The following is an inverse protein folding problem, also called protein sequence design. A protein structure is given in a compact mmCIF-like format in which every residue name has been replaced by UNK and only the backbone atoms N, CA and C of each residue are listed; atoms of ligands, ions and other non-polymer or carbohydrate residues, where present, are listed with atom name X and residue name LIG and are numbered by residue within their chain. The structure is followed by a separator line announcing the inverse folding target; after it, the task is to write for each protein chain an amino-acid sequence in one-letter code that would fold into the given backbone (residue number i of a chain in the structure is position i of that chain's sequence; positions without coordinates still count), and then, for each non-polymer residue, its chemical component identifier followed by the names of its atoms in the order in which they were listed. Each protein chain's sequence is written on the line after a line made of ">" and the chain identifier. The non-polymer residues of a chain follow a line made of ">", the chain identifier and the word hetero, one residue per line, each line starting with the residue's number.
data_IF_996466320908
#
_entry.id   IF_996466320908
#
_cell.length_a   1.000
_cell.length_b   1.000
_cell.length_c   1.000
_cell.angle_alpha   90.00
_cell.angle_beta   90.00
_cell.angle_gamma   90.00
#
_symmetry.space_group_name_H-M   'P 1'
#
loop_
_entity.id
_entity.type
_entity.pdbx_description
1 polymer ?
#
# COMPACT_ATOMS: atom_id res chain seq x y z
N UNK A 1 -7.77 17.63 -9.65
CA UNK A 1 -8.55 16.89 -10.37
C UNK A 1 -8.18 16.10 -11.04
N UNK A 2 -6.50 15.99 -12.03
CA UNK A 2 -6.16 15.02 -13.17
C UNK A 2 -4.58 14.95 -12.48
N UNK A 3 -4.19 13.58 -12.78
CA UNK A 3 -2.72 13.48 -13.28
C UNK A 3 -2.05 12.99 -13.79
N UNK A 4 -1.26 12.79 -14.78
CA UNK A 4 -0.29 12.57 -15.75
C UNK A 4 0.39 10.93 -15.21
N UNK A 5 -0.29 10.11 -16.34
CA UNK A 5 0.41 8.97 -16.36
C UNK A 5 1.99 8.88 -17.50
N UNK A 6 3.07 8.98 -16.77
CA UNK A 6 3.87 9.21 -17.72
C UNK A 6 4.32 8.19 -18.56
N UNK A 7 3.72 6.89 -18.57
CA UNK A 7 4.26 5.40 -18.51
C UNK A 7 3.27 5.54 -19.87
N UNK A 8 2.09 5.41 -20.27
CA UNK A 8 1.33 5.58 -21.31
C UNK A 8 1.11 6.94 -21.77
N UNK A 9 1.84 8.02 -20.93
CA UNK A 9 1.29 9.50 -21.56
C UNK A 9 0.17 10.22 -21.82
N UNK A 10 -0.58 9.52 -20.42
CA UNK A 10 -2.51 9.66 -20.45
C UNK A 10 -2.55 10.34 -19.30
N UNK A 11 -3.35 11.46 -19.91
CA UNK A 11 -4.14 12.20 -18.73
C UNK A 11 -5.25 11.39 -18.00
N UNK A 12 -4.94 11.53 -16.51
CA UNK A 12 -5.98 10.10 -16.07
C UNK A 12 -7.08 11.64 -15.03
N UNK A 13 -8.11 11.41 -15.24
CA UNK A 13 -9.11 12.49 -14.67
C UNK A 13 -9.54 11.94 -12.46
N UNK A 14 -8.96 11.91 -11.80
CA UNK A 14 -9.00 11.51 -10.60
C UNK A 14 -10.50 11.18 -9.89
N UNK A 15 -11.21 12.36 -10.67
CA UNK A 15 -13.16 12.07 -10.23
C UNK A 15 -13.37 10.97 -10.95
N UNK A 16 -13.47 10.71 -12.51
CA UNK A 16 -14.28 10.04 -13.02
C UNK A 16 -13.29 8.81 -12.91
N UNK A 17 -12.07 8.83 -12.19
CA UNK A 17 -11.39 7.72 -12.61
C UNK A 17 -10.90 6.71 -13.90
N UNK A 18 -10.84 7.86 -15.52
CA UNK A 18 -10.48 7.44 -16.31
C UNK A 18 -9.36 8.03 -16.95
N UNK A 19 -8.94 8.07 -18.12
CA UNK A 19 -8.75 8.82 -19.01
C UNK A 19 -9.25 9.60 -19.82
N UNK A 20 -8.87 10.97 -20.24
CA UNK A 20 -9.07 11.86 -20.41
C UNK A 20 -8.68 12.12 -22.02
N UNK A 21 -9.44 11.77 -23.02
CA UNK A 21 -9.01 12.39 -24.71
C UNK A 21 -8.19 13.69 -25.01
N UNK A 22 -6.85 13.71 -25.57
CA UNK A 22 -6.12 14.92 -26.02
C UNK A 22 -6.97 16.09 -26.90
N UNK A 23 -6.57 17.24 -26.41
CA UNK A 23 -6.96 18.44 -27.31
C UNK A 23 -8.30 18.64 -27.08
N UNK A 24 -8.90 19.01 -27.78
CA UNK A 24 -10.52 19.37 -27.36
C UNK A 24 -11.38 18.46 -26.49
N UNK A 25 -10.66 16.75 -26.33
CA UNK A 25 -11.13 15.78 -25.58
C UNK A 25 -11.36 16.57 -24.35
N UNK A 26 -9.84 17.10 -23.85
CA UNK A 26 -9.45 17.93 -22.57
C UNK A 26 -10.88 18.48 -21.92
N UNK A 27 -10.96 19.99 -23.41
CA UNK A 27 -11.81 20.89 -22.60
C UNK A 27 -13.28 20.20 -22.59
N UNK A 28 -13.45 19.09 -23.65
CA UNK A 28 -14.97 18.89 -23.19
C UNK A 28 -15.07 17.97 -21.98
N UNK A 29 -14.47 16.96 -21.69
CA UNK A 29 -14.20 16.06 -20.84
C UNK A 29 -14.63 16.90 -19.19
N UNK A 30 -14.06 17.97 -18.63
CA UNK A 30 -13.99 18.80 -17.76
C UNK A 30 -15.68 19.83 -17.68
N UNK A 31 -15.68 20.38 -18.83
CA UNK A 31 -16.97 21.16 -19.19
C UNK A 31 -18.02 20.11 -18.89
N UNK A 32 -18.14 19.14 -19.00
CA UNK A 32 -19.58 18.47 -19.01
C UNK A 32 -19.13 17.37 -18.10
N UNK A 33 -18.87 16.57 -17.43
CA UNK A 33 -18.15 15.97 -16.27
C UNK A 33 -18.18 16.86 -15.12
N UNK A 34 -17.56 17.72 -15.34
CA UNK A 34 -16.72 18.55 -14.19
C UNK A 34 -17.47 19.88 -14.13
N UNK A 35 -18.28 20.44 -14.78
CA UNK A 35 -19.06 21.48 -15.06
C UNK A 35 -17.82 23.22 -15.25
N UNK A 36 -16.45 22.34 -15.02
CA UNK A 36 -15.32 23.43 -15.29
C UNK A 36 -15.95 24.41 -16.34
N UNK A 37 -15.36 25.97 -16.29
CA UNK A 37 -15.83 27.08 -16.89
C UNK A 37 -14.93 28.27 -16.65
N UNK A 38 -14.58 29.16 -17.53
CA UNK A 38 -13.79 30.25 -17.49
C UNK A 38 -12.19 29.86 -17.39
N UNK A 39 -11.44 30.90 -16.60
CA UNK A 39 -10.18 30.74 -16.52
C UNK A 39 -9.47 29.11 -16.06
N UNK A 40 -9.92 28.98 -14.64
CA UNK A 40 -9.97 27.66 -14.56
C UNK A 40 -9.37 26.18 -16.14
N UNK A 41 -10.84 26.33 -16.69
CA UNK A 41 -10.73 25.84 -17.98
C UNK A 41 -9.82 25.66 -18.76
N UNK A 42 -9.13 26.93 -19.34
CA UNK A 42 -8.37 27.74 -19.90
C UNK A 42 -7.27 26.95 -19.48
N UNK A 43 -6.63 27.29 -18.66
CA UNK A 43 -5.75 26.83 -17.52
C UNK A 43 -4.94 25.27 -17.86
N UNK A 44 -6.33 24.91 -17.66
CA UNK A 44 -6.31 23.04 -17.33
C UNK A 44 -5.85 23.01 -19.29
N UNK A 45 -6.76 23.26 -20.43
CA UNK A 45 -6.24 23.31 -21.36
C UNK A 45 -4.85 23.67 -21.83
N UNK A 46 -4.67 24.89 -21.20
CA UNK A 46 -3.24 25.31 -21.84
C UNK A 46 -1.94 24.80 -21.82
N UNK A 47 -2.31 24.02 -20.18
CA UNK A 47 -1.27 23.54 -19.32
C UNK A 47 -0.57 22.11 -20.28
N UNK A 48 -2.06 21.28 -20.66
CA UNK A 48 -2.01 19.72 -21.11
C UNK A 48 -1.69 20.18 -22.86
N UNK A 49 -2.23 21.18 -23.51
CA UNK A 49 -1.83 20.96 -24.95
C UNK A 49 -0.71 21.40 -25.63
N UNK A 50 0.19 21.23 -24.96
CA UNK A 50 1.78 21.32 -25.23
C UNK A 50 2.37 20.28 -25.24
N UNK A 51 1.93 19.14 -24.09
CA UNK A 51 2.35 17.76 -23.80
C UNK A 51 1.69 16.78 -24.89
N UNK A 52 2.51 15.87 -25.39
CA UNK A 52 2.60 15.09 -26.53
C UNK A 52 1.72 13.53 -25.77
N UNK A 53 0.26 13.66 -25.82
CA UNK A 53 -0.68 13.05 -24.90
C UNK A 53 -1.20 11.59 -25.26
N UNK A 54 -1.04 10.48 -25.53
CA UNK A 54 -1.85 9.50 -26.44
C UNK A 54 -3.38 9.78 -25.86
N UNK A 55 -3.99 9.00 -26.51
CA UNK A 55 -5.79 9.37 -26.88
C UNK A 55 -5.67 7.51 -26.55
N UNK A 56 -6.55 7.51 -25.31
CA UNK A 56 -6.97 6.33 -24.96
C UNK A 56 -7.83 5.57 -25.80
N UNK A 57 -8.71 6.09 -26.90
CA UNK A 57 -9.20 5.27 -27.48
C UNK A 57 -8.73 4.53 -28.62
N UNK A 58 -7.07 5.36 -28.96
CA UNK A 58 -6.61 4.80 -30.24
C UNK A 58 -5.52 4.17 -29.53
N UNK A 59 -4.80 4.30 -28.28
CA UNK A 59 -3.74 3.82 -27.42
C UNK A 59 -3.71 2.55 -27.61
N UNK A 60 -2.61 1.45 -27.55
CA UNK A 60 -2.43 0.43 -27.22
C UNK A 60 -3.26 -0.26 -25.93
N UNK A 61 -3.50 -1.04 -25.50
CA UNK A 61 -3.72 -1.55 -23.86
C UNK A 61 -2.56 -1.89 -23.49
N UNK A 62 -2.91 -1.70 -22.36
CA UNK A 62 -1.60 -2.76 -21.41
C UNK A 62 -1.45 -3.78 -21.46
N UNK A 63 -0.71 -4.71 -21.40
CA UNK A 63 -0.46 -6.36 -21.68
C UNK A 63 -1.24 -6.91 -20.52
N UNK A 64 -2.16 -8.16 -20.81
CA UNK A 64 -2.93 -9.01 -19.53
C UNK A 64 -2.02 -9.27 -19.00
N UNK A 65 -2.72 -8.97 -17.25
CA UNK A 65 -1.46 -9.35 -16.41
C UNK A 65 -0.49 -8.45 -15.79
N UNK A 66 -0.91 -7.34 -16.38
CA UNK A 66 -0.29 -6.24 -15.89
C UNK A 66 -0.73 -5.59 -14.63
N UNK A 67 0.29 -4.80 -13.91
CA UNK A 67 -0.54 -3.80 -12.63
C UNK A 67 -1.61 -3.33 -12.78
N UNK A 68 -2.28 -3.06 -11.58
CA UNK A 68 -3.07 -1.83 -11.94
C UNK A 68 -3.09 -0.66 -11.87
N UNK A 69 -2.88 0.04 -13.08
CA UNK A 69 -2.31 1.28 -13.30
C UNK A 69 -3.84 2.15 -12.61
N UNK A 70 -3.04 3.38 -11.53
CA UNK A 70 -3.41 3.84 -10.01
C UNK A 70 -4.04 5.00 -10.78
N UNK A 71 -5.62 5.28 -10.40
CA UNK A 71 -6.40 6.23 -10.19
C UNK A 71 -7.56 5.85 -11.44
N UNK A 72 -7.09 4.49 -11.81
CA UNK A 72 -8.45 3.49 -12.87
C UNK A 72 -9.23 2.62 -11.56
N UNK A 73 -10.02 2.48 -11.89
CA UNK A 73 -11.28 1.81 -11.22
C UNK A 73 -10.74 0.14 -11.78
N UNK A 74 -10.72 -1.03 -10.92
CA UNK A 74 -10.31 -1.88 -11.14
C UNK A 74 -11.65 -2.42 -11.05
N UNK A 75 -12.39 -3.29 -11.93
CA UNK A 75 -14.04 -4.00 -12.59
C UNK A 75 -13.63 -5.80 -12.38
N UNK A 76 -15.01 -5.92 -11.85
CA UNK A 76 -15.43 -7.83 -11.54
C UNK A 76 -15.34 -7.41 -13.22
N UNK A 77 -15.31 -8.64 -13.42
CA UNK A 77 -15.38 -9.23 -14.93
C UNK A 77 -14.91 -10.72 -15.50
N UNK A 78 -15.28 -10.89 -17.07
CA UNK A 78 -15.34 -11.65 -17.20
C UNK A 78 -14.19 -12.05 -18.76
N UNK A 79 -13.46 -13.02 -18.54
CA UNK A 79 -12.42 -13.60 -19.57
C UNK A 79 -12.96 -14.93 -20.32
N UNK A 80 -13.38 -15.11 -21.50
CA UNK A 80 -13.73 -15.96 -22.62
C UNK A 80 -12.54 -17.00 -22.61
N UNK A 81 -12.89 -18.03 -22.32
CA UNK A 81 -11.74 -19.27 -22.68
C UNK A 81 -11.26 -19.86 -23.79
N UNK A 82 -11.85 -19.69 -24.50
CA UNK A 82 -11.33 -20.01 -25.74
C UNK A 82 -11.17 -18.87 -26.86
N UNK A 83 -11.55 -17.73 -26.39
CA UNK A 83 -10.77 -16.10 -27.21
C UNK A 83 -10.94 -15.16 -26.24
N UNK A 84 -10.12 -13.85 -27.11
CA UNK A 84 -10.11 -12.60 -25.95
C UNK A 84 -10.94 -11.88 -25.38
N UNK A 85 -11.99 -12.12 -25.94
CA UNK A 85 -13.49 -11.49 -25.27
C UNK A 85 -13.24 -11.66 -24.06
N UNK A 86 -13.43 -10.05 -23.79
CA UNK A 86 -13.53 -9.44 -22.44
C UNK A 86 -14.66 -8.89 -22.10
N UNK A 87 -15.57 -8.90 -21.11
CA UNK A 87 -16.70 -8.44 -20.88
C UNK A 87 -16.41 -8.17 -18.78
N UNK A 88 -17.73 -6.77 -18.75
CA UNK A 88 -17.77 -6.74 -17.28
C UNK A 88 -19.50 -7.32 -17.04
N UNK A 89 -20.02 -7.82 -17.80
CA UNK A 89 -21.74 -8.31 -18.12
C UNK A 89 -21.49 -9.27 -18.26
N UNK A 90 -22.12 -10.09 -17.52
CA UNK A 90 -22.27 -11.75 -17.06
C UNK A 90 -23.33 -12.67 -18.87
N UNK A 91 -24.22 -11.68 -18.90
CA UNK A 91 -25.09 -12.07 -19.88
C UNK A 91 -24.40 -11.96 -21.10
N UNK A 92 -23.17 -10.58 -21.59
CA UNK A 92 -22.75 -10.70 -22.56
C UNK A 92 -21.58 -11.73 -22.47
N UNK A 93 -20.80 -12.36 -21.27
CA UNK A 93 -20.12 -12.98 -21.68
C UNK A 93 -20.64 -14.85 -22.52
N UNK A 94 -22.33 -14.94 -21.49
CA UNK A 94 -22.85 -15.73 -21.70
C UNK A 94 -24.12 -15.85 -23.21
N UNK A 95 -23.99 -14.72 -23.58
CA UNK A 95 -24.61 -14.68 -24.95
C UNK A 95 -22.89 -14.94 -26.61
N UNK A 96 -21.99 -14.13 -25.95
CA UNK A 96 -20.89 -14.25 -26.30
C UNK A 96 -20.45 -15.97 -26.63
N UNK A 97 -20.36 -16.78 -25.61
CA UNK A 97 -20.18 -17.98 -25.83
C UNK A 97 -21.21 -18.91 -26.69
N UNK A 98 -22.39 -18.38 -26.65
CA UNK A 98 -23.20 -19.09 -27.90
C UNK A 98 -22.98 -18.88 -29.07
N UNK A 99 -22.92 -17.10 -29.88
CA UNK A 99 -22.49 -16.86 -30.91
C UNK A 99 -21.36 -16.79 -31.34
N UNK A 100 -20.29 -17.18 -30.53
CA UNK A 100 -19.05 -17.74 -31.56
C UNK A 100 -18.63 -18.85 -31.33
N UNK A 101 -19.95 -19.74 -31.62
CA UNK A 101 -20.05 -21.38 -31.74
C UNK A 101 -18.71 -21.93 -30.61
N UNK A 102 -18.12 -21.44 -29.39
CA UNK A 102 -17.42 -22.31 -28.67
C UNK A 102 -17.61 -23.98 -28.00
N UNK A 103 -17.39 -24.98 -28.00
CA UNK A 103 -17.29 -25.93 -27.58
C UNK A 103 -16.34 -26.76 -27.38
N UNK A 104 -15.97 -26.46 -26.51
CA UNK A 104 -14.28 -27.46 -26.55
C UNK A 104 -14.10 -27.24 -24.63
N UNK A 105 -14.31 -26.15 -24.08
CA UNK A 105 -13.80 -25.89 -22.78
C UNK A 105 -14.43 -26.68 -21.23
N UNK A 106 -14.15 -27.06 -20.58
CA UNK A 106 -14.52 -27.51 -19.35
C UNK A 106 -15.42 -26.01 -18.79
N UNK A 107 -14.44 -25.22 -18.68
CA UNK A 107 -15.07 -24.14 -18.37
C UNK A 107 -15.26 -22.79 -19.22
N UNK A 108 -16.57 -22.34 -19.77
CA UNK A 108 -16.59 -21.28 -20.69
C UNK A 108 -16.30 -20.09 -20.68
N UNK A 109 -15.78 -19.72 -19.16
CA UNK A 109 -15.20 -18.03 -18.62
C UNK A 109 -14.64 -18.26 -17.81
N UNK A 110 -13.70 -17.56 -17.19
CA UNK A 110 -13.22 -17.23 -16.17
C UNK A 110 -13.65 -15.70 -15.79
N UNK A 111 -13.52 -15.84 -14.50
CA UNK A 111 -13.81 -14.54 -13.27
C UNK A 111 -12.50 -13.75 -13.54
N UNK A 112 -12.27 -12.56 -13.81
CA UNK A 112 -10.71 -12.02 -14.25
C UNK A 112 -11.43 -10.05 -13.20
N UNK A 113 -10.07 -9.72 -13.12
CA UNK A 113 -10.06 -8.05 -12.81
C UNK A 113 -9.89 -7.47 -14.04
N UNK A 114 -10.26 -6.52 -14.45
CA UNK A 114 -10.24 -6.15 -15.97
C UNK A 114 -10.13 -4.19 -15.53
N UNK A 115 -9.11 -3.68 -16.14
CA UNK A 115 -9.34 -2.29 -15.95
C UNK A 115 -9.29 -2.00 -17.48
N UNK A 116 -10.13 -0.25 -17.63
CA UNK A 116 -10.29 -0.02 -18.89
C UNK A 116 -9.76 1.64 -18.85
N UNK A 117 -9.63 2.27 -19.85
CA UNK A 117 -8.81 3.66 -20.36
C UNK A 117 -10.64 4.63 -20.21
N UNK A 118 -11.38 4.05 -20.66
CA UNK A 118 -12.59 4.76 -21.23
C UNK A 118 -13.84 4.47 -20.44
N UNK A 119 -14.79 4.48 -20.26
CA UNK A 119 -16.03 3.97 -19.89
C UNK A 119 -17.11 3.88 -20.58
N UNK A 120 -18.07 3.31 -20.71
CA UNK A 120 -19.13 2.81 -21.44
C UNK A 120 -19.02 2.43 -22.78
N UNK A 121 -19.49 2.73 -24.32
CA UNK A 121 -19.48 2.32 -25.54
C UNK A 121 -18.03 2.55 -26.43
N UNK A 122 -17.10 3.08 -25.19
CA UNK A 122 -15.77 3.00 -25.48
C UNK A 122 -14.53 2.51 -24.84
N UNK A 123 -15.26 1.39 -23.79
CA UNK A 123 -14.51 0.62 -22.82
C UNK A 123 -13.75 -0.49 -23.61
N UNK A 124 -12.27 -1.10 -23.56
CA UNK A 124 -11.65 -1.71 -24.00
C UNK A 124 -10.89 -2.34 -22.77
N UNK A 125 -11.04 -3.45 -22.48
CA UNK A 125 -10.41 -4.00 -20.93
C UNK A 125 -9.12 -4.88 -21.47
N UNK A 126 -8.60 -4.56 -20.58
CA UNK A 126 -7.42 -5.62 -20.14
C UNK A 126 -7.53 -6.27 -19.05
N UNK A 127 -6.85 -7.56 -18.76
CA UNK A 127 -6.55 -8.47 -17.56
C UNK A 127 -5.66 -7.72 -16.31
N UNK A 128 -6.19 -6.97 -15.09
CA UNK A 128 -5.13 -6.84 -14.02
C UNK A 128 -4.77 -8.08 -13.05
N UNK A 129 -3.12 -7.92 -12.87
CA UNK A 129 -2.48 -9.15 -11.92
C UNK A 129 -3.48 -9.30 -11.02
N UNK A 130 -3.68 -10.24 -10.19
CA UNK A 130 -4.63 -10.38 -8.85
C UNK A 130 -3.86 -10.04 -7.91
N UNK A 131 -4.18 -9.49 -6.87
CA UNK A 131 -3.14 -9.51 -5.38
C UNK A 131 -3.14 -10.67 -4.67
N UNK A 132 -4.11 -11.74 -5.08
CA UNK A 132 -4.48 -13.19 -4.15
C UNK A 132 -3.20 -13.80 -4.76
N UNK A 133 -2.46 -13.89 -5.79
CA UNK A 133 -1.08 -14.69 -6.20
C UNK A 133 -0.23 -14.08 -5.49
N UNK A 134 -0.15 -13.05 -5.12
CA UNK A 134 1.22 -12.48 -4.28
C UNK A 134 0.77 -12.83 -3.18
N UNK A 135 -0.17 -13.02 -2.34
CA UNK A 135 -0.89 -13.22 -0.77
C UNK A 135 0.02 -14.75 -0.56
N UNK A 136 -0.40 -15.43 -1.43
CA UNK A 136 -0.38 -16.89 -1.12
C UNK A 136 1.56 -17.11 -1.32
N UNK A 137 2.40 -16.29 -2.37
CA UNK A 137 3.54 -16.61 -2.11
C UNK A 137 4.66 -15.55 -1.06
N UNK A 138 3.81 -14.55 -0.83
CA UNK A 138 4.22 -14.07 0.38
C UNK A 138 4.29 -14.67 1.69
N UNK A 139 3.13 -14.99 1.92
CA UNK A 139 2.62 -15.93 3.07
C UNK A 139 3.28 -16.74 3.40
N UNK A 140 4.10 -17.68 2.80
CA UNK A 140 4.47 -19.29 2.87
C UNK A 140 6.36 -18.36 3.19
N UNK A 141 6.74 -17.64 1.87
CA UNK A 141 7.99 -16.90 2.71
C UNK A 141 8.06 -15.54 4.30
N UNK A 142 6.73 -15.72 4.48
CA UNK A 142 6.66 -14.26 5.75
C UNK A 142 6.76 -15.44 6.90
N UNK A 143 5.89 -16.68 6.70
CA UNK A 143 6.31 -18.06 7.86
C UNK A 143 7.05 -18.35 8.27
N UNK A 144 7.78 -18.57 7.66
CA UNK A 144 9.63 -18.89 7.20
C UNK A 144 10.26 -18.14 8.19
N UNK A 145 10.20 -16.84 7.63
CA UNK A 145 10.68 -15.52 8.14
C UNK A 145 10.34 -15.59 9.45
N UNK A 146 9.16 -15.56 9.81
CA UNK A 146 8.57 -15.47 11.34
C UNK A 146 9.35 -16.49 12.19
N UNK A 147 9.94 -17.80 11.63
CA UNK A 147 9.86 -18.86 12.12
C UNK A 147 11.86 -18.64 12.72
N UNK A 148 12.18 -18.34 11.52
CA UNK A 148 13.46 -17.90 11.86
C UNK A 148 13.65 -16.40 12.62
N UNK A 149 13.23 -15.81 12.76
CA UNK A 149 13.24 -14.72 13.51
C UNK A 149 13.08 -14.86 15.15
N UNK A 150 12.02 -15.81 15.57
CA UNK A 150 11.77 -16.35 16.80
C UNK A 150 12.69 -17.52 17.62
N UNK A 151 13.57 -18.07 16.41
CA UNK A 151 14.55 -19.09 17.24
C UNK A 151 15.67 -18.15 17.32
N UNK A 152 15.83 -16.84 16.87
CA UNK A 152 17.17 -15.93 17.11
C UNK A 152 16.82 -15.60 18.13
N UNK A 153 15.30 -14.80 18.43
CA UNK A 153 15.21 -14.21 20.17
C UNK A 153 14.95 -14.88 21.14
N UNK A 154 14.28 -16.67 20.84
CA UNK A 154 14.87 -17.85 22.19
C UNK A 154 16.38 -17.96 22.21
N UNK A 155 17.47 -17.95 21.49
CA UNK A 155 18.36 -18.72 21.39
C UNK A 155 19.03 -16.92 22.35
N UNK A 156 18.41 -15.58 21.63
CA UNK A 156 19.41 -14.86 22.56
C UNK A 156 19.18 -14.62 24.09
N UNK A 157 17.97 -14.93 24.36
CA UNK A 157 17.18 -15.05 25.62
C UNK A 157 17.60 -15.87 26.90
N UNK A 158 18.24 -17.48 25.90
CA UNK A 158 18.61 -18.21 26.84
C UNK A 158 20.31 -17.70 27.25
N UNK A 159 21.08 -17.21 26.07
CA UNK A 159 22.39 -16.46 26.58
C UNK A 159 22.25 -15.98 27.85
N UNK A 160 21.44 -14.83 27.61
CA UNK A 160 21.17 -13.69 28.16
C UNK A 160 20.70 -14.62 30.10
N UNK A 161 20.07 -15.53 29.56
CA UNK A 161 19.40 -15.91 31.35
C UNK A 161 20.77 -16.91 32.04
N UNK A 162 21.76 -17.52 31.26
CA UNK A 162 23.07 -17.81 31.43
C UNK A 162 24.10 -16.85 31.98
N UNK A 163 24.30 -15.69 31.53
CA UNK A 163 24.64 -14.68 32.03
C UNK A 163 24.56 -14.36 32.87
N UNK A 164 23.19 -13.64 33.37
CA UNK A 164 22.42 -13.62 34.57
C UNK A 164 22.94 -14.30 35.95
N UNK A 165 22.56 -15.55 35.55
CA UNK A 165 22.84 -17.13 36.28
C UNK A 165 24.56 -16.60 36.93
N UNK A 166 25.31 -16.39 35.66
CA UNK A 166 26.84 -16.16 35.62
C UNK A 166 27.33 -15.18 36.85
N UNK A 167 26.35 -13.85 36.48
CA UNK A 167 26.74 -12.78 37.20
C UNK A 167 25.46 -12.67 38.51
N UNK A 168 25.08 -13.28 38.63
CA UNK A 168 24.21 -13.89 39.86
C UNK A 168 25.47 -14.66 41.43
N UNK A 169 26.27 -15.85 40.89
CA UNK A 169 27.30 -16.54 41.02
C UNK A 169 28.41 -15.25 41.13
N UNK A 170 28.59 -14.38 40.62
CA UNK A 170 29.61 -13.43 40.96
C UNK A 170 29.58 -12.42 41.68
N UNK A 171 27.96 -11.40 42.36
CA UNK A 171 27.55 -10.86 43.01
C UNK A 171 27.23 -11.75 44.65
N UNK A 172 28.05 -12.27 44.72
CA UNK A 172 28.39 -12.52 46.34
C UNK A 172 29.75 -12.49 46.65
N UNK A 173 30.64 -11.79 45.81
CA UNK A 173 32.27 -11.44 46.45
C UNK A 173 32.29 -9.66 45.38
N UNK A 174 32.35 -8.58 46.22
CA UNK A 174 32.17 -6.93 46.27
C UNK A 174 31.36 -6.66 44.94
N UNK A 175 30.60 -5.58 45.62
CA UNK A 175 31.31 -3.96 45.52
C UNK A 175 30.85 -2.49 46.27
N UNK A 176 31.51 -2.72 47.33
CA UNK A 176 31.26 -1.68 48.36
C UNK A 176 31.10 -0.28 47.59
N UNK A 177 29.64 0.41 47.79
CA UNK A 177 29.38 1.45 47.46
C UNK A 177 30.72 2.34 48.45
N UNK A 178 31.60 3.06 47.99
CA UNK A 178 32.29 3.83 48.73
C UNK A 178 31.39 5.35 48.77
N UNK A 179 30.80 5.32 50.06
CA UNK A 179 30.18 6.57 50.16
C UNK A 179 30.81 8.00 50.61
N UNK A 180 32.03 7.87 50.47
CA UNK A 180 32.90 8.40 50.73
C UNK A 180 33.64 9.68 49.99
N UNK A 181 33.36 9.36 48.51
CA UNK A 181 33.98 10.29 47.59
C UNK A 181 33.51 11.52 47.27
N UNK A 182 34.25 12.21 46.93
CA UNK A 182 34.49 13.79 46.89
C UNK A 182 33.52 14.58 46.23
N UNK A 183 33.50 13.77 45.35
CA UNK A 183 32.25 14.15 43.94
C UNK A 183 30.34 14.02 44.55
N UNK A 184 30.29 13.06 45.56
CA UNK A 184 29.13 12.99 45.96
C UNK A 184 29.13 14.28 46.79
N UNK A 185 29.99 14.53 47.69
CA UNK A 185 29.69 15.53 48.96
C UNK A 185 29.72 16.83 48.21
N UNK A 186 30.36 17.07 47.04
CA UNK A 186 30.39 17.91 45.94
C UNK A 186 28.89 18.53 45.21
N UNK A 187 28.73 17.79 44.79
CA UNK A 187 27.02 17.90 44.19
C UNK A 187 26.16 17.98 44.95
N UNK A 188 26.09 17.64 46.39
CA UNK A 188 25.11 18.04 47.44
C UNK A 188 24.07 17.37 47.49
N UNK A 189 24.45 16.16 47.13
CA UNK A 189 22.75 15.31 47.08
C UNK A 189 22.52 14.80 48.96
N UNK A 190 23.69 14.22 49.57
CA UNK A 190 23.06 14.18 50.65
C UNK A 190 22.55 15.42 51.57
N UNK A 191 22.44 16.62 51.36
CA UNK A 191 21.38 17.30 51.66
C UNK A 191 20.05 17.64 51.06
N UNK A 192 20.03 16.93 50.15
CA UNK A 192 18.57 16.69 49.47
C UNK A 192 17.81 15.54 49.86
N UNK A 193 18.19 14.43 50.27
CA UNK A 193 17.60 13.56 50.11
C UNK A 193 17.74 12.79 51.70
N UNK A 194 18.78 13.05 52.31
CA UNK A 194 18.78 12.80 54.12
C UNK A 194 18.47 11.53 54.24
N UNK A 195 17.17 10.62 54.82
CA UNK A 195 17.16 9.18 55.01
C UNK A 195 15.97 8.68 54.37
N UNK A 196 15.85 9.34 53.30
CA UNK A 196 14.32 9.11 52.69
C UNK A 196 14.71 8.07 51.64
N UNK A 197 13.91 6.71 51.83
CA UNK A 197 13.92 5.55 50.54
C UNK A 197 13.69 6.54 49.18
N UNK A 198 14.67 6.21 48.13
CA UNK A 198 14.82 6.25 46.47
C UNK A 198 13.47 6.00 46.08
N UNK A 199 13.30 4.51 46.14
CA UNK A 199 11.78 3.69 46.07
C UNK A 199 10.62 4.50 46.17
N UNK A 200 10.39 6.30 47.08
CA UNK A 200 9.06 6.53 47.07
C UNK A 200 9.22 7.58 46.08
N UNK A 201 10.51 8.15 46.23
CA UNK A 201 10.57 9.57 44.93
C UNK A 201 10.38 9.14 43.73
N UNK A 202 10.48 7.91 43.61
CA UNK A 202 10.54 6.90 42.02
C UNK A 202 8.90 6.98 42.03
N UNK A 203 7.96 6.28 42.64
CA UNK A 203 6.56 6.14 42.52
C UNK A 203 6.03 7.61 42.77
N UNK A 204 6.57 8.79 43.33
CA UNK A 204 5.91 10.01 43.38
C UNK A 204 6.02 10.66 42.10
N UNK A 205 7.10 10.39 41.31
CA UNK A 205 7.36 10.86 39.71
C UNK A 205 6.07 9.88 38.81
N UNK A 206 6.21 8.50 39.21
CA UNK A 206 4.86 7.68 38.45
C UNK A 206 3.54 8.11 37.79
N UNK A 207 3.17 9.52 39.52
CA UNK A 207 1.94 9.47 39.46
C UNK A 207 1.64 10.53 39.26
N UNK A 208 2.79 11.58 38.72
CA UNK A 208 2.36 12.80 37.68
C UNK A 208 2.34 12.76 36.45
N UNK A 209 3.01 11.60 36.15
CA UNK A 209 2.99 11.39 34.41
C UNK A 209 1.45 10.45 34.14
N UNK A 210 0.73 10.22 35.16
CA UNK A 210 -0.42 9.28 34.91
C UNK A 210 -1.87 10.19 34.32
N UNK A 211 -1.50 12.02 34.86
CA UNK A 211 -3.00 12.51 35.01
C UNK A 211 -2.13 13.89 34.13
N UNK A 212 -1.41 13.70 33.24
CA UNK A 212 -1.25 15.05 32.40
C UNK A 212 -1.96 14.22 30.62
#
# INVERSE_FOLDING_TARGET
>A
FTQLNEEHRMLVCRDCRAAVRPGAGIESHFRHEHQLIGQTLKDIKDYFSVMDLADPKLAQLPDDGSAAIELLDVLHGYSCAECRYLTTARDNITRHWREAGHDGAENRWTEVRLQTWMRRKHARYWIVRDHNDIDNAADVAGITRHSAMEKMIANSQAQLKAEDAMRLRKGDLEEDIDRDSAWVKRVGWVRHFGSRDLLDVFKAAEWIRAKA
#
